data_IF_110803523199
#
_entry.id   IF_110803523199
#
_cell.length_a   1.000
_cell.length_b   1.000
_cell.length_c   1.000
_cell.angle_alpha   90.00
_cell.angle_beta   90.00
_cell.angle_gamma   90.00
#
_symmetry.space_group_name_H-M   'P 1'
#
loop_
_entity.id
_entity.type
_entity.pdbx_description
1 polymer ?
#
# COMPACT_ATOMS: atom_id res chain seq x y z
N UNK A 1 15.20 5.28 15.78
CA UNK A 1 14.79 6.67 15.83
C UNK A 1 13.23 6.45 17.01
N UNK A 2 13.05 7.77 17.30
CA UNK A 2 12.21 8.15 18.85
C UNK A 2 10.66 7.70 18.59
N UNK A 3 10.42 7.80 17.11
CA UNK A 3 8.98 7.30 17.17
C UNK A 3 8.76 6.01 17.00
N UNK A 4 8.97 5.24 16.73
CA UNK A 4 9.05 3.81 16.38
C UNK A 4 9.70 3.32 17.44
N UNK A 5 10.28 3.68 18.35
CA UNK A 5 10.18 3.51 19.83
C UNK A 5 9.15 3.44 20.73
N UNK A 6 8.68 4.97 20.57
CA UNK A 6 7.47 5.22 21.25
C UNK A 6 5.92 4.64 20.90
N UNK A 7 5.70 3.70 19.86
CA UNK A 7 4.88 3.43 19.06
C UNK A 7 5.02 1.88 19.55
N UNK A 8 5.93 1.24 19.75
CA UNK A 8 5.93 0.00 19.80
C UNK A 8 5.79 -0.02 21.26
N UNK A 9 5.82 0.75 22.60
CA UNK A 9 5.52 0.96 23.75
C UNK A 9 3.83 0.99 23.75
N UNK A 10 3.41 1.83 23.18
CA UNK A 10 2.23 2.48 23.32
C UNK A 10 1.21 1.30 22.79
N UNK A 11 1.47 0.67 21.23
CA UNK A 11 0.78 -0.67 20.93
C UNK A 11 1.21 -1.79 20.61
N UNK A 12 2.07 -2.11 21.67
CA UNK A 12 3.08 -3.35 21.38
C UNK A 12 4.16 -3.44 19.69
N UNK A 13 3.42 -3.01 18.52
CA UNK A 13 3.84 -2.64 17.43
C UNK A 13 3.83 -1.89 16.91
N UNK A 14 4.67 -1.47 15.62
CA UNK A 14 4.39 -1.00 14.61
C UNK A 14 3.00 -1.96 13.91
N UNK A 15 3.04 -2.69 13.43
CA UNK A 15 2.37 -3.51 12.71
C UNK A 15 0.43 -3.27 13.47
N UNK A 16 0.58 -3.12 14.85
CA UNK A 16 -0.43 -3.50 15.24
C UNK A 16 -1.13 -1.86 15.33
N UNK A 17 0.14 -0.94 15.62
CA UNK A 17 -0.64 0.56 15.16
C UNK A 17 -1.14 0.80 13.70
N UNK A 18 -1.03 0.47 12.84
CA UNK A 18 -1.37 0.46 11.33
C UNK A 18 -2.75 -0.37 11.48
N UNK A 19 -2.67 -1.83 11.95
CA UNK A 19 -3.38 -2.24 12.03
C UNK A 19 -4.92 -1.70 12.41
N UNK A 20 -5.07 -1.17 13.59
CA UNK A 20 -5.82 -0.76 14.62
C UNK A 20 -5.93 0.55 14.72
N UNK A 21 -5.25 1.55 14.10
CA UNK A 21 -5.40 2.82 13.99
C UNK A 21 -5.48 3.07 12.65
N UNK A 22 -4.95 3.10 11.44
CA UNK A 22 -4.99 3.30 10.13
C UNK A 22 -5.72 2.41 9.26
N UNK A 23 -5.27 1.53 9.79
CA UNK A 23 -6.46 0.29 8.47
C UNK A 23 -7.99 0.19 9.21
N UNK A 24 -7.84 0.32 10.70
CA UNK A 24 -8.74 -0.16 11.31
C UNK A 24 -9.64 -1.60 10.66
N UNK A 25 -8.67 -2.30 10.31
CA UNK A 25 -8.99 -3.76 10.07
C UNK A 25 -9.27 -4.42 11.04
N UNK A 26 -10.36 -5.32 11.08
CA UNK A 26 -10.44 -6.69 11.87
C UNK A 26 -9.04 -8.14 11.66
N UNK A 27 -8.42 -8.18 12.67
CA UNK A 27 -7.55 -9.52 12.75
C UNK A 27 -7.99 -11.08 12.98
N UNK A 28 -7.38 -11.70 12.27
CA UNK A 28 -8.05 -13.05 12.63
C UNK A 28 -6.96 -13.72 14.03
N UNK A 29 -8.19 -14.23 14.87
CA UNK A 29 -7.66 -14.53 16.30
C UNK A 29 -6.41 -15.68 16.08
N UNK A 30 -6.10 -16.51 14.95
CA UNK A 30 -5.17 -17.26 15.12
C UNK A 30 -3.81 -17.10 14.27
N UNK A 31 -3.31 -15.60 14.33
CA UNK A 31 -2.07 -15.28 13.62
C UNK A 31 -1.06 -16.13 13.92
N UNK A 32 -0.49 -16.10 12.37
CA UNK A 32 0.92 -16.49 11.99
C UNK A 32 1.32 -15.27 10.66
N UNK A 33 2.10 -14.40 11.26
CA UNK A 33 2.73 -13.70 10.40
C UNK A 33 3.39 -14.03 9.14
N UNK A 34 4.05 -15.47 9.29
CA UNK A 34 4.58 -15.96 8.33
C UNK A 34 4.20 -16.70 7.65
N UNK A 35 2.79 -17.34 7.75
CA UNK A 35 2.15 -18.54 7.07
C UNK A 35 0.52 -17.96 6.54
N UNK A 36 0.15 -16.66 6.57
CA UNK A 36 -1.07 -16.74 6.19
C UNK A 36 -1.60 -15.10 6.06
N UNK A 37 -2.94 -14.77 5.50
CA UNK A 37 -3.58 -13.64 5.38
C UNK A 37 -3.67 -13.45 6.76
N UNK A 38 -3.34 -11.98 7.55
CA UNK A 38 -3.94 -11.71 8.82
C UNK A 38 -5.64 -11.12 8.99
N UNK A 39 -6.20 -11.03 7.46
CA UNK A 39 -7.52 -11.09 7.38
C UNK A 39 -8.44 -11.27 6.89
N UNK A 40 -9.75 -11.32 7.17
CA UNK A 40 -10.55 -12.19 6.40
C UNK A 40 -10.91 -10.96 5.18
N UNK A 41 -11.06 -11.62 4.12
CA UNK A 41 -10.42 -11.76 2.43
C UNK A 41 -12.04 -11.47 2.18
N UNK A 42 -12.70 -10.43 1.27
CA UNK A 42 -13.84 -10.50 0.93
C UNK A 42 -13.87 -11.19 -0.23
N UNK A 43 -12.43 -11.31 -1.43
CA UNK A 43 -12.34 -11.41 -3.04
C UNK A 43 -11.12 -12.81 -2.53
N UNK A 44 -11.45 -13.71 -3.17
CA UNK A 44 -9.72 -14.17 -3.01
C UNK A 44 -8.57 -13.95 -4.11
N UNK A 45 -9.18 -12.64 -4.98
CA UNK A 45 -8.05 -12.43 -5.88
C UNK A 45 -7.57 -10.70 -5.72
N UNK A 46 -6.37 -10.72 -5.62
CA UNK A 46 -6.12 -9.38 -4.94
C UNK A 46 -6.84 -8.22 -5.84
N UNK A 47 -7.17 -7.36 -5.54
CA UNK A 47 -7.60 -5.95 -5.59
C UNK A 47 -9.08 -6.18 -6.39
N UNK A 48 -9.68 -7.05 -6.34
CA UNK A 48 -10.74 -7.38 -6.92
C UNK A 48 -12.06 -6.96 -6.08
N UNK A 49 -12.17 -6.48 -4.69
CA UNK A 49 -13.03 -6.23 -3.69
C UNK A 49 -12.26 -4.85 -3.37
N UNK A 50 -12.71 -3.58 -3.22
CA UNK A 50 -12.51 -2.72 -2.68
C UNK A 50 -12.64 -2.57 -0.96
N UNK A 51 -13.35 -3.76 -0.55
CA UNK A 51 -12.89 -3.78 1.22
C UNK A 51 -11.53 -4.81 1.26
N UNK A 52 -10.62 -4.82 0.53
CA UNK A 52 -9.28 -5.98 0.59
C UNK A 52 -8.24 -4.95 0.39
N UNK A 53 -8.40 -4.00 0.04
CA UNK A 53 -7.09 -2.70 0.03
C UNK A 53 -7.94 -1.35 0.55
N UNK A 54 -6.82 -0.80 1.10
CA UNK A 54 -7.18 0.71 1.43
C UNK A 54 -5.62 1.93 0.69
N UNK A 55 -6.02 3.08 0.41
CA UNK A 55 -5.34 3.72 -0.03
C UNK A 55 -5.19 4.77 1.35
N UNK A 56 -3.30 5.25 1.78
CA UNK A 56 -3.43 5.78 2.83
C UNK A 56 -2.21 7.13 2.43
N UNK A 57 -1.76 8.05 2.89
CA UNK A 57 -1.13 9.08 2.77
C UNK A 57 0.34 8.47 3.50
N UNK A 58 1.34 8.47 2.82
CA UNK A 58 2.72 7.88 3.95
C UNK A 58 2.82 8.77 5.03
N UNK A 59 3.23 8.17 6.40
CA UNK A 59 2.94 9.20 7.03
C UNK A 59 4.76 9.19 7.21
N UNK A 60 5.53 9.01 6.64
CA UNK A 60 6.68 8.95 6.48
C UNK A 60 7.10 8.85 4.82
N UNK A 61 6.96 10.20 4.31
CA UNK A 61 7.22 10.12 2.48
C UNK A 61 8.52 10.53 2.53
N UNK A 62 8.89 9.37 1.37
CA UNK A 62 9.95 9.73 0.75
C UNK A 62 9.72 10.94 -0.81
N UNK A 63 10.17 12.16 -0.24
CA UNK A 63 9.39 13.28 -1.42
C UNK A 63 9.85 14.55 -0.61
N UNK A 64 11.09 15.05 -0.50
CA UNK A 64 10.90 16.69 -0.30
C UNK A 64 10.93 17.71 -1.40
N UNK A 65 10.75 17.20 -2.80
CA UNK A 65 10.03 18.21 -3.73
C UNK A 65 8.97 18.13 -3.57
N UNK A 66 8.14 19.77 -3.95
CA UNK A 66 7.04 20.68 -3.92
C UNK A 66 6.65 19.35 -5.37
N UNK A 67 5.49 18.95 -5.01
CA UNK A 67 3.95 18.36 -5.42
C UNK A 67 4.39 16.96 -5.68
N UNK A 68 4.91 16.34 -5.21
CA UNK A 68 5.07 15.21 -5.18
C UNK A 68 4.39 14.65 -3.73
N UNK A 69 3.52 13.43 -3.78
CA UNK A 69 2.68 12.99 -2.72
C UNK A 69 2.65 11.90 -2.68
N UNK A 70 3.08 11.11 -1.51
CA UNK A 70 3.49 9.71 -1.53
C UNK A 70 2.24 9.09 -1.03
N UNK A 71 1.42 7.99 -1.01
CA UNK A 71 0.40 7.16 -0.65
C UNK A 71 1.68 5.59 -0.87
N UNK A 72 0.15 5.49 -0.32
CA UNK A 72 0.87 3.58 0.18
C UNK A 72 -0.73 2.94 -0.16
N UNK A 73 -0.73 2.17 -1.16
CA UNK A 73 -2.06 1.22 -1.16
C UNK A 73 -1.58 -0.17 -0.09
N UNK A 74 -2.54 -0.21 1.00
CA UNK A 74 -2.50 -1.40 2.05
C UNK A 74 -3.28 -2.12 1.21
N UNK A 75 -2.72 -3.63 1.50
CA UNK A 75 -3.71 -5.08 1.11
C UNK A 75 -3.60 -5.85 2.65
N UNK A 76 -5.14 -6.67 1.96
CA UNK A 76 -4.96 -7.51 3.10
C UNK A 76 -4.31 -9.13 2.94
N UNK A 77 -4.67 -8.87 1.21
CA UNK A 77 -3.61 -10.16 0.38
C UNK A 77 -2.45 -10.06 0.69
N UNK A 78 -1.48 -10.91 0.49
CA UNK A 78 -0.50 -10.99 0.54
C UNK A 78 -0.12 -11.56 -1.42
N UNK A 79 0.91 -10.52 -1.70
CA UNK A 79 1.01 -10.58 -3.16
C UNK A 79 2.26 -11.72 -3.32
N UNK A 80 2.40 -12.31 -4.36
CA UNK A 80 3.10 -13.23 -4.66
C UNK A 80 4.66 -12.94 -5.00
N UNK A 81 5.69 -13.64 -4.09
CA UNK A 81 7.16 -13.44 -4.74
C UNK A 81 8.28 -14.08 -4.70
N UNK A 82 8.78 -14.10 -6.01
CA UNK A 82 10.11 -14.74 -6.14
C UNK A 82 11.07 -15.14 -4.86
N UNK A 83 11.15 -16.18 -4.91
CA UNK A 83 11.68 -16.92 -3.84
C UNK A 83 13.14 -16.62 -3.16
N UNK A 84 13.94 -16.13 -4.13
CA UNK A 84 15.16 -15.73 -3.49
C UNK A 84 15.34 -14.32 -3.21
N UNK A 85 14.89 -13.09 -3.78
CA UNK A 85 14.71 -11.62 -3.48
C UNK A 85 13.56 -11.13 -2.51
N UNK A 86 12.32 -12.10 -2.78
CA UNK A 86 11.42 -11.67 -2.99
C UNK A 86 10.81 -10.39 -3.54
N UNK A 87 11.29 -9.96 -4.57
CA UNK A 87 10.41 -9.26 -5.72
C UNK A 87 8.77 -9.84 -5.88
N UNK A 88 8.24 -8.78 -5.93
CA UNK A 88 6.79 -9.47 -6.80
C UNK A 88 7.33 -10.49 -8.25
N UNK A 89 6.76 -11.27 -8.52
CA UNK A 89 6.20 -12.38 -9.86
C UNK A 89 5.65 -11.57 -10.65
N UNK A 90 6.16 -12.20 -11.73
CA UNK A 90 5.63 -11.57 -13.20
C UNK A 90 3.61 -11.50 -13.05
N UNK A 91 3.27 -12.47 -12.34
CA UNK A 91 2.25 -12.08 -12.33
C UNK A 91 1.33 -11.07 -11.18
N UNK A 92 1.92 -11.26 -9.92
CA UNK A 92 1.69 -10.24 -9.28
C UNK A 92 2.54 -8.52 -10.00
N UNK A 93 3.30 -8.63 -10.45
CA UNK A 93 3.37 -7.14 -10.89
C UNK A 93 2.53 -6.99 -12.23
N UNK A 94 2.18 -7.78 -12.47
CA UNK A 94 0.50 -7.25 -13.50
C UNK A 94 -0.74 -6.90 -12.67
N UNK A 95 -1.09 -7.65 -11.89
CA UNK A 95 -1.88 -7.65 -10.94
C UNK A 95 -1.81 -6.06 -10.38
N UNK A 96 -0.78 -5.73 -9.62
CA UNK A 96 -0.32 -4.14 -9.70
C UNK A 96 -0.60 -3.35 -10.61
N UNK A 97 0.00 -3.79 -12.01
CA UNK A 97 -0.18 -2.74 -12.51
C UNK A 97 -1.75 -2.37 -13.47
N UNK A 98 -2.11 -3.24 -13.59
CA UNK A 98 -3.21 -3.33 -13.76
C UNK A 98 -4.38 -2.59 -12.79
N UNK A 99 -4.32 -2.64 -11.19
CA UNK A 99 -4.98 -1.76 -10.37
C UNK A 99 -4.72 -0.55 -10.52
N UNK A 100 -3.12 -0.40 -10.62
CA UNK A 100 -2.83 1.07 -10.90
C UNK A 100 -3.30 1.62 -12.25
N UNK A 101 -3.28 1.47 -13.33
CA UNK A 101 -4.08 1.81 -14.32
C UNK A 101 -5.55 1.93 -14.31
N UNK A 102 -6.37 1.25 -13.35
CA UNK A 102 -8.01 1.45 -13.25
C UNK A 102 -8.35 2.37 -12.52
N UNK A 103 -7.53 2.49 -11.41
CA UNK A 103 -7.18 3.65 -10.36
C UNK A 103 -7.26 4.34 -10.42
N UNK A 104 -5.47 5.29 -10.98
CA UNK A 104 -5.17 6.11 -10.82
C UNK A 104 -4.22 6.48 -12.14
N UNK A 105 -3.91 5.92 -13.29
CA UNK A 105 -3.66 6.43 -14.20
C UNK A 105 -4.59 7.03 -15.30
N UNK A 106 -5.70 6.07 -15.28
CA UNK A 106 -7.13 6.90 -16.13
C UNK A 106 -7.46 8.45 -15.46
N UNK A 107 -7.62 8.53 -14.45
CA UNK A 107 -7.70 9.94 -14.21
C UNK A 107 -6.65 10.40 -14.11
N UNK A 108 -5.51 10.65 -14.15
CA UNK A 108 -3.65 11.48 -14.73
C UNK A 108 -4.37 11.17 -16.00
N UNK A 109 -5.03 10.18 -17.01
CA UNK A 109 -4.58 10.47 -18.07
C UNK A 109 -5.77 11.71 -18.91
N UNK A 110 -6.57 12.16 -17.96
CA UNK A 110 -7.10 12.98 -18.19
C UNK A 110 -7.05 14.84 -17.87
N UNK A 111 -5.80 14.44 -17.21
CA UNK A 111 -4.93 16.07 -16.97
C UNK A 111 -4.51 16.49 -18.23
N UNK A 112 -4.45 17.67 -18.21
CA UNK A 112 -3.54 18.37 -19.38
C UNK A 112 -1.83 18.59 -19.42
N UNK A 113 -0.87 18.13 -20.15
CA UNK A 113 0.27 18.06 -19.98
C UNK A 113 0.70 16.44 -20.09
N UNK A 114 2.18 16.22 -19.50
CA UNK A 114 2.82 15.26 -19.57
C UNK A 114 2.13 13.60 -18.96
N UNK A 115 2.14 12.61 -19.31
CA UNK A 115 1.56 11.63 -18.43
C UNK A 115 2.19 11.21 -17.43
N UNK A 116 3.47 11.26 -17.42
CA UNK A 116 4.73 10.69 -16.37
C UNK A 116 4.36 11.43 -15.36
N UNK A 117 3.43 11.51 -14.08
CA UNK A 117 2.76 11.53 -13.14
C UNK A 117 2.98 10.78 -12.21
N UNK A 118 3.33 9.46 -12.51
CA UNK A 118 2.93 8.49 -11.43
C UNK A 118 3.76 7.31 -11.92
N UNK A 119 4.67 6.95 -10.60
CA UNK A 119 5.62 5.95 -10.07
C UNK A 119 4.87 5.24 -8.92
N UNK A 120 5.34 3.90 -9.17
CA UNK A 120 5.27 2.71 -8.51
C UNK A 120 6.01 1.42 -7.80
N UNK A 121 6.14 1.19 -6.57
CA UNK A 121 7.07 0.27 -6.16
C UNK A 121 6.95 -0.48 -5.00
N UNK A 122 7.14 -1.44 -5.03
CA UNK A 122 6.89 -2.44 -3.92
C UNK A 122 8.78 -2.52 -3.48
N UNK A 123 8.41 -2.26 -1.89
CA UNK A 123 10.06 -2.79 -1.50
C UNK A 123 10.09 -4.53 -1.65
N UNK A 124 11.14 -4.85 -1.90
CA UNK A 124 11.33 -6.44 -1.61
C UNK A 124 11.49 -6.66 -0.04
N UNK A 125 11.11 -7.81 -0.10
CA UNK A 125 10.90 -8.57 1.17
C UNK A 125 11.90 -8.34 2.47
N UNK A 126 12.72 -8.34 2.00
CA UNK A 126 14.00 -8.32 3.10
C UNK A 126 13.98 -6.85 3.46
N UNK A 127 13.94 -5.75 2.71
CA UNK A 127 13.47 -4.58 3.28
C UNK A 127 12.39 -4.01 3.80
N UNK A 128 11.53 -4.53 3.60
CA UNK A 128 9.96 -4.46 4.38
C UNK A 128 9.64 -3.48 6.02
N UNK A 129 9.57 -2.55 6.21
CA UNK A 129 9.38 -2.39 7.36
C UNK A 129 8.27 -2.78 8.29
N UNK A 130 7.27 -2.96 7.31
CA UNK A 130 6.14 -3.90 8.61
C UNK A 130 6.18 -5.19 7.60
N UNK A 131 6.49 -6.11 7.77
CA UNK A 131 6.43 -7.40 7.37
C UNK A 131 5.16 -8.00 8.08
N UNK A 132 4.38 -8.33 7.37
CA UNK A 132 3.23 -8.98 7.68
C UNK A 132 1.69 -8.24 7.27
N UNK A 133 2.06 -7.30 6.47
CA UNK A 133 1.00 -6.79 5.41
C UNK A 133 1.42 -5.69 4.11
N UNK A 134 1.10 -6.30 3.56
CA UNK A 134 1.57 -6.29 1.99
C UNK A 134 0.94 -4.55 1.60
N UNK A 135 2.15 -4.00 0.98
CA UNK A 135 1.57 -2.50 0.59
C UNK A 135 2.53 -2.30 -0.75
N UNK A 136 1.95 -1.49 -1.07
CA UNK A 136 2.60 -0.99 -2.54
C UNK A 136 2.86 1.20 -2.40
N UNK A 137 3.57 1.29 -2.96
CA UNK A 137 4.47 2.83 -2.53
C UNK A 137 4.09 3.32 -3.94
N UNK A 138 2.99 4.56 -3.98
CA UNK A 138 2.80 5.21 -4.83
C UNK A 138 2.96 6.75 -5.06
N UNK A 139 4.01 7.40 -5.73
CA UNK A 139 4.27 8.50 -6.07
C UNK A 139 3.63 8.71 -6.78
N UNK A 140 2.64 10.32 -6.84
CA UNK A 140 2.33 11.26 -7.76
C UNK A 140 2.69 12.36 -7.93
N UNK A 141 2.86 12.90 -8.67
CA UNK A 141 3.51 14.73 -9.13
C UNK A 141 2.17 15.35 -9.51
N UNK A 142 1.80 16.74 -8.83
CA UNK A 142 1.02 18.14 -9.44
C UNK A 142 0.01 17.02 -9.85
N UNK A 143 -0.85 16.51 -9.11
CA UNK A 143 -1.96 15.89 -8.92
C UNK A 143 -3.20 17.18 -7.90
N UNK A 144 -4.59 16.98 -8.76
CA UNK A 144 -5.34 18.17 -8.04
C UNK A 144 -5.80 17.72 -6.75
N UNK A 145 -5.86 18.67 -5.40
CA UNK A 145 -6.33 18.30 -4.51
C UNK A 145 -7.61 17.22 -4.36
N UNK A 146 -8.37 17.30 -4.83
CA UNK A 146 -10.17 16.54 -5.71
C UNK A 146 -9.87 15.06 -5.80
N UNK A 147 -8.63 15.23 -6.93
CA UNK A 147 -8.57 13.52 -7.39
C UNK A 147 -7.58 12.98 -6.47
N UNK A 148 -6.67 12.90 -5.22
CA UNK A 148 -6.11 12.62 -3.88
C UNK A 148 -7.24 12.47 -3.51
N UNK A 149 -8.21 13.37 -3.01
CA UNK A 149 -9.33 12.95 -2.03
C UNK A 149 -10.00 11.64 -2.42
N UNK A 150 -10.21 11.72 -3.72
CA UNK A 150 -11.26 10.86 -4.45
C UNK A 150 -10.81 9.36 -3.95
N UNK A 151 -9.12 9.18 -4.15
CA UNK A 151 -8.01 8.10 -4.36
C UNK A 151 -8.28 7.76 -2.73
N UNK A 152 -8.19 8.62 -1.61
CA UNK A 152 -8.05 8.18 -0.26
C UNK A 152 -9.13 7.73 0.40
N UNK A 153 -10.44 7.91 -0.42
CA UNK A 153 -12.01 7.57 -0.07
C UNK A 153 -12.27 6.81 -1.04
N UNK A 154 -11.48 6.29 -1.73
CA UNK A 154 -11.59 4.87 -2.83
C UNK A 154 -11.78 2.91 -2.00
#
# INVERSE_FOLDING_TARGET
MQWSAETREKYGSVIDFIVQIRLKWESLPDMNPETGSLFKLDNPVPFKSSKDWKVLLNDWPYGFEPGIVHMIVWLKHRLETEPVLGDLTLAARLQVQDFIEKTFQRDIDNLPGTSDRIVWFKNWTALQTVPGIDHIHVLVRDIPQSMLQKWLNA
#
